data_IF_647408881850
#
_entry.id   IF_647408881850
#
_cell.length_a   1.000
_cell.length_b   1.000
_cell.length_c   1.000
_cell.angle_alpha   90.00
_cell.angle_beta   90.00
_cell.angle_gamma   90.00
#
_symmetry.space_group_name_H-M   'P 1'
#
loop_
_entity.id
_entity.type
_entity.pdbx_description
1 polymer ?
#
# COMPACT_ATOMS: atom_id res chain seq x y z
N UNK A 1 16.20 -6.84 -5.05
CA UNK A 1 16.96 -6.78 -4.18
C UNK A 1 17.52 -5.42 -3.29
N UNK A 2 17.53 -5.32 -2.31
CA UNK A 2 17.76 -3.76 -1.40
C UNK A 2 16.33 -3.20 -1.29
N UNK A 3 15.82 -3.94 -0.76
CA UNK A 3 14.49 -3.08 -0.17
C UNK A 3 13.59 -2.74 -1.22
N UNK A 4 14.03 -3.06 -2.74
CA UNK A 4 12.82 -2.33 -3.94
C UNK A 4 11.85 -3.49 -3.54
N UNK A 5 10.64 -2.96 -4.50
CA UNK A 5 9.48 -3.72 -4.45
C UNK A 5 9.79 -4.56 -6.39
N UNK A 6 9.06 -5.82 -6.23
CA UNK A 6 9.40 -6.66 -6.99
C UNK A 6 8.24 -6.92 -7.92
N UNK A 7 7.41 -7.47 -7.56
CA UNK A 7 6.53 -8.22 -8.39
C UNK A 7 4.69 -8.38 -6.73
N UNK A 8 3.59 -8.56 -7.43
CA UNK A 8 3.07 -8.83 -6.51
C UNK A 8 2.96 -10.34 -6.56
N UNK A 9 2.73 -10.94 -5.30
CA UNK A 9 2.13 -12.38 -5.66
C UNK A 9 1.07 -12.93 -5.57
N UNK A 10 0.28 -12.29 -4.73
CA UNK A 10 -1.62 -12.23 -5.32
C UNK A 10 -2.19 -10.97 -5.39
N UNK A 11 -2.85 -10.94 -5.57
CA UNK A 11 -3.95 -9.93 -5.99
C UNK A 11 -5.29 -10.44 -5.19
N UNK A 12 -6.28 -9.65 -4.69
CA UNK A 12 -7.56 -9.65 -5.24
C UNK A 12 -8.26 -7.96 -5.43
N UNK A 13 -9.45 -8.41 -6.62
CA UNK A 13 -9.62 -6.86 -7.13
C UNK A 13 -10.93 -6.92 -6.37
N UNK A 14 -11.06 -5.25 -5.85
CA UNK A 14 -12.19 -4.66 -5.15
C UNK A 14 -13.29 -5.00 -5.58
N UNK A 15 -13.47 -4.88 -6.98
CA UNK A 15 -14.65 -4.80 -7.82
C UNK A 15 -15.73 -5.87 -7.71
N UNK A 16 -15.25 -6.97 -7.04
CA UNK A 16 -16.15 -8.15 -6.07
C UNK A 16 -16.21 -8.75 -4.71
N UNK A 17 -16.23 -7.70 -3.91
CA UNK A 17 -15.56 -8.31 -2.44
C UNK A 17 -16.39 -6.93 -1.44
N UNK A 18 -16.87 -7.60 -0.59
CA UNK A 18 -17.28 -6.33 0.47
C UNK A 18 -16.23 -6.27 1.71
N UNK A 19 -15.12 -7.43 1.51
CA UNK A 19 -14.37 -7.26 2.76
C UNK A 19 -12.89 -7.14 1.79
N UNK A 20 -12.07 -6.39 2.94
CA UNK A 20 -10.80 -5.49 2.75
C UNK A 20 -9.66 -6.62 2.13
N UNK A 21 -9.61 -6.64 1.02
CA UNK A 21 -8.03 -7.73 0.66
C UNK A 21 -7.02 -7.40 1.50
N UNK A 22 -6.74 -6.03 2.15
CA UNK A 22 -5.53 -6.50 3.06
C UNK A 22 -6.25 -7.12 4.71
N UNK A 23 -7.38 -7.07 4.95
CA UNK A 23 -7.75 -8.19 6.10
C UNK A 23 -7.48 -9.09 5.87
N UNK A 24 -8.22 -9.82 4.45
CA UNK A 24 -7.64 -11.22 4.11
C UNK A 24 -6.68 -11.60 3.94
N UNK A 25 -5.59 -11.23 3.47
CA UNK A 25 -3.93 -10.97 3.35
C UNK A 25 -3.47 -11.19 4.44
N UNK A 26 -3.31 -10.46 5.49
CA UNK A 26 -3.24 -10.30 6.91
C UNK A 26 -3.73 -11.82 7.58
N UNK A 27 -5.20 -11.58 7.60
CA UNK A 27 -5.43 -12.96 8.25
C UNK A 27 -5.29 -14.46 7.86
N UNK A 28 -4.73 -14.34 6.73
CA UNK A 28 -4.01 -15.61 5.86
C UNK A 28 -3.07 -15.72 6.33
N UNK A 29 -1.83 -14.62 7.05
CA UNK A 29 -0.54 -14.88 7.23
C UNK A 29 0.20 -14.98 5.91
N UNK A 30 -0.33 -13.77 4.76
CA UNK A 30 0.55 -13.70 3.75
C UNK A 30 1.51 -12.66 3.76
N UNK A 31 1.98 -11.83 5.05
CA UNK A 31 2.83 -11.36 4.92
C UNK A 31 3.89 -10.82 5.56
N UNK A 32 5.01 -10.85 5.72
CA UNK A 32 5.76 -10.77 6.54
C UNK A 32 7.10 -9.35 7.07
N UNK A 33 5.92 -8.05 7.29
CA UNK A 33 6.41 -6.90 7.18
C UNK A 33 7.73 -7.15 8.41
N UNK A 34 7.60 -7.55 9.45
CA UNK A 34 8.35 -7.33 10.12
C UNK A 34 9.94 -8.06 9.79
N UNK A 35 10.00 -8.72 8.63
CA UNK A 35 10.91 -9.74 8.26
C UNK A 35 11.52 -8.47 7.03
N UNK A 36 10.63 -8.16 6.54
CA UNK A 36 10.79 -6.65 5.17
C UNK A 36 11.70 -5.54 5.86
N UNK A 37 11.27 -5.34 7.66
CA UNK A 37 12.14 -3.93 8.04
C UNK A 37 13.31 -4.62 8.68
N UNK A 38 13.29 -5.69 8.90
CA UNK A 38 14.90 -6.17 9.47
C UNK A 38 15.92 -6.58 8.34
N UNK A 39 15.18 -7.46 6.88
CA UNK A 39 16.57 -7.98 6.43
C UNK A 39 16.21 -7.24 4.80
N UNK A 40 14.90 -6.45 4.73
CA UNK A 40 14.90 -6.24 3.06
C UNK A 40 14.22 -7.19 2.41
N UNK A 41 13.47 -8.35 2.98
CA UNK A 41 13.54 -9.30 2.07
C UNK A 41 12.06 -9.86 2.70
N UNK A 42 10.87 -10.07 1.84
CA UNK A 42 9.69 -10.95 2.64
C UNK A 42 8.34 -10.19 1.89
N UNK A 43 7.32 -10.29 2.02
CA UNK A 43 6.25 -9.54 1.25
C UNK A 43 5.62 -8.82 2.37
N UNK A 44 4.52 -7.50 2.06
CA UNK A 44 3.96 -6.40 2.40
C UNK A 44 3.15 -6.39 1.58
N UNK A 45 1.73 -5.70 2.57
CA UNK A 45 0.53 -5.59 1.76
C UNK A 45 0.49 -4.42 0.97
N UNK A 46 0.27 -4.41 -0.10
CA UNK A 46 -0.38 -3.08 -1.15
C UNK A 46 -0.71 -2.97 -1.77
N UNK A 47 -1.56 -1.77 -2.28
CA UNK A 47 -2.60 -1.39 -3.38
C UNK A 47 -2.14 -0.94 -4.31
N UNK A 48 -2.66 -1.07 -5.82
CA UNK A 48 -2.83 -0.77 -6.95
C UNK A 48 -3.82 0.17 -7.62
N UNK A 49 -3.81 1.19 -7.93
CA UNK A 49 -4.83 2.38 -8.58
C UNK A 49 -4.33 2.57 -9.96
N UNK A 50 -5.48 2.26 -10.64
CA UNK A 50 -5.35 3.00 -12.32
C UNK A 50 -5.55 4.51 -12.44
N UNK A 51 -4.74 5.28 -12.94
CA UNK A 51 -5.11 6.11 -13.19
C UNK A 51 -5.42 7.03 -14.77
N UNK A 52 -6.09 7.77 -15.82
CA UNK A 52 -5.64 8.10 -17.08
C UNK A 52 -4.35 7.81 -16.89
N UNK A 53 -3.62 8.18 -18.65
CA UNK A 53 -2.33 8.45 -18.44
C UNK A 53 -2.06 10.05 -18.67
N UNK A 54 -3.14 10.69 -19.06
CA UNK A 54 -3.30 12.04 -19.13
C UNK A 54 -3.09 12.60 -17.60
N UNK A 55 -3.37 12.12 -16.80
CA UNK A 55 -3.51 12.75 -15.21
C UNK A 55 -2.46 11.97 -14.69
N UNK A 56 -1.29 11.63 -15.25
CA UNK A 56 -0.12 11.23 -14.76
C UNK A 56 1.33 11.73 -13.92
N UNK A 57 1.07 13.25 -15.28
CA UNK A 57 2.24 14.36 -14.38
C UNK A 57 1.21 15.19 -13.14
N UNK A 58 -0.01 15.18 -13.76
CA UNK A 58 -0.45 15.93 -12.15
C UNK A 58 -0.52 15.37 -10.95
N UNK A 59 -0.62 13.78 -11.15
CA UNK A 59 -0.95 12.76 -9.96
C UNK A 59 0.33 12.82 -9.59
N UNK A 60 1.70 13.14 -9.97
CA UNK A 60 3.03 13.46 -9.47
C UNK A 60 3.36 14.20 -9.05
N UNK A 61 2.71 15.40 -9.58
CA UNK A 61 2.90 16.54 -8.60
C UNK A 61 2.49 16.58 -7.42
N UNK A 62 0.86 16.00 -7.47
CA UNK A 62 0.40 15.86 -5.98
C UNK A 62 0.98 14.94 -5.26
N UNK A 63 1.50 13.74 -5.58
CA UNK A 63 2.09 12.84 -4.59
C UNK A 63 3.03 13.75 -4.20
N UNK A 64 4.08 14.24 -4.80
CA UNK A 64 5.16 15.30 -4.34
C UNK A 64 4.84 16.13 -3.42
N UNK A 65 3.54 16.73 -3.25
CA UNK A 65 3.24 17.59 -2.57
C UNK A 65 2.54 16.98 -0.84
N UNK A 66 1.61 15.73 -1.38
CA UNK A 66 1.54 14.77 -0.33
C UNK A 66 2.66 14.75 0.55
N UNK A 67 3.88 13.99 -0.05
CA UNK A 67 5.06 13.37 0.72
C UNK A 67 5.77 14.46 1.53
N UNK A 68 5.65 16.09 0.87
CA UNK A 68 6.00 17.05 1.91
C UNK A 68 5.47 17.41 3.11
N UNK A 69 4.20 16.85 2.62
CA UNK A 69 3.46 16.81 4.14
C UNK A 69 3.10 15.78 4.69
N UNK A 70 3.99 14.79 4.66
CA UNK A 70 4.44 13.72 5.82
C UNK A 70 3.31 12.50 5.22
N UNK A 71 2.32 12.81 3.84
CA UNK A 71 1.49 11.83 3.30
C UNK A 71 2.65 10.89 2.36
N UNK A 72 3.22 9.69 3.58
CA UNK A 72 4.03 9.20 2.60
C UNK A 72 3.06 7.92 1.68
N UNK A 73 3.92 6.77 1.34
CA UNK A 73 3.30 5.72 0.58
C UNK A 73 3.73 5.17 -0.88
N UNK A 74 3.82 6.17 -1.72
CA UNK A 74 4.00 5.64 -2.72
C UNK A 74 5.05 4.39 -2.98
N UNK A 75 4.92 3.74 -3.50
CA UNK A 75 6.04 2.05 -3.92
C UNK A 75 6.32 2.33 -5.38
N UNK A 76 5.87 2.57 -6.15
CA UNK A 76 6.57 2.42 -7.56
C UNK A 76 5.38 3.48 -8.66
N UNK A 77 5.60 4.17 -9.48
CA UNK A 77 4.36 4.25 -10.96
C UNK A 77 4.99 4.01 -11.57
N UNK A 78 3.99 2.99 -12.30
CA UNK A 78 3.63 2.49 -13.38
C UNK A 78 4.33 3.62 -14.92
N UNK A 79 4.75 3.51 -16.57
CA UNK A 79 4.72 4.00 -17.73
C UNK A 79 3.21 3.63 -18.23
N UNK A 80 2.68 4.71 -18.42
CA UNK A 80 1.31 4.60 -19.46
C UNK A 80 1.17 3.18 -20.67
N UNK A 81 0.39 2.36 -20.52
CA UNK A 81 0.35 0.99 -21.07
C UNK A 81 0.98 0.12 -20.85
N UNK A 82 2.30 0.45 -19.40
CA UNK A 82 2.83 -0.68 -19.15
C UNK A 82 2.63 -1.33 -18.23
N UNK A 83 2.58 -2.81 -17.69
CA UNK A 83 2.82 -3.52 -16.48
C UNK A 83 3.28 -2.73 -15.34
N UNK A 84 2.84 -2.80 -14.05
CA UNK A 84 3.64 -2.29 -13.12
C UNK A 84 3.79 -3.55 -11.97
N UNK A 85 4.49 -3.84 -11.49
CA UNK A 85 5.34 -4.79 -10.39
C UNK A 85 4.35 -6.06 -11.20
N UNK A 86 4.54 -6.33 -12.31
CA UNK A 86 4.09 -7.73 -12.92
C UNK A 86 2.25 -7.70 -12.97
N UNK A 87 1.62 -6.16 -12.61
CA UNK A 87 0.31 -6.00 -12.52
C UNK A 87 -0.23 -5.48 -13.84
N UNK A 88 -0.77 -6.25 -14.83
CA UNK A 88 -1.66 -5.21 -16.44
C UNK A 88 -2.18 -4.68 -15.93
N UNK A 89 -1.54 -2.79 -16.57
CA UNK A 89 -3.17 -1.85 -16.48
C UNK A 89 -3.61 -1.40 -17.58
N UNK A 90 -4.55 -1.52 -17.96
CA UNK A 90 -5.67 -0.78 -18.90
C UNK A 90 -5.04 -0.17 -20.05
N UNK A 91 -5.83 0.07 -20.79
CA UNK A 91 -5.45 0.64 -22.13
C UNK A 91 -6.21 2.25 -21.76
N UNK A 92 -4.43 3.24 -21.79
CA UNK A 92 -4.64 4.68 -21.43
C UNK A 92 -4.68 5.07 -20.31
N UNK A 93 -4.16 3.70 -18.94
CA UNK A 93 -4.05 4.09 -17.95
C UNK A 93 -2.66 3.91 -17.61
N UNK A 94 -1.91 4.59 -16.28
CA UNK A 94 -0.94 3.75 -15.75
C UNK A 94 -1.01 3.71 -14.27
N UNK A 95 -0.77 2.41 -13.53
CA UNK A 95 -0.49 1.52 -12.44
C UNK A 95 0.11 3.23 -11.17
N UNK A 96 -0.08 3.30 -10.30
CA UNK A 96 0.20 3.68 -8.98
C UNK A 96 0.12 2.55 -8.22
N UNK A 97 1.20 2.18 -7.55
CA UNK A 97 1.29 1.24 -6.15
C UNK A 97 1.63 1.89 -4.89
N UNK A 98 0.45 1.69 -4.24
CA UNK A 98 0.83 2.25 -3.02
C UNK A 98 1.33 1.53 -1.49
N UNK A 99 1.55 1.39 -0.84
CA UNK A 99 1.84 0.59 0.40
C UNK A 99 0.65 0.33 1.27
N UNK A 100 0.31 -0.72 2.02
CA UNK A 100 -1.02 -0.50 2.18
C UNK A 100 -0.60 -0.13 3.76
N UNK A 101 -2.04 0.23 4.44
CA UNK A 101 -2.53 1.42 5.25
C UNK A 101 -2.10 0.18 6.54
N UNK A 102 -2.36 -1.25 6.52
CA UNK A 102 -2.74 -2.38 7.37
C UNK A 102 -1.54 -2.62 8.07
N UNK A 103 -0.04 -2.64 6.94
CA UNK A 103 1.19 -3.58 7.46
C UNK A 103 1.61 -2.74 8.88
N UNK A 104 1.07 -2.17 9.64
CA UNK A 104 1.46 -1.57 11.29
C UNK A 104 0.55 -2.89 12.21
N UNK A 105 -0.10 -2.83 11.81
CA UNK A 105 -1.17 -4.04 12.26
C UNK A 105 -0.39 -5.61 12.21
N UNK A 106 -0.81 -5.69 10.73
CA UNK A 106 0.45 -6.69 9.94
C UNK A 106 1.52 -7.39 11.07
N UNK A 107 2.44 -6.49 11.42
CA UNK A 107 3.58 -6.48 11.91
C UNK A 107 3.36 -6.84 13.60
N UNK A 108 1.97 -5.96 14.46
CA UNK A 108 1.82 -6.62 15.50
C UNK A 108 1.00 -8.13 15.77
N UNK A 109 0.26 -8.23 14.14
CA UNK A 109 0.06 -9.84 14.13
C UNK A 109 0.85 -11.00 13.83
N UNK A 110 2.08 -10.53 13.08
CA UNK A 110 3.24 -11.46 13.07
C UNK A 110 4.08 -11.63 14.38
N UNK A 111 3.90 -10.52 15.05
CA UNK A 111 4.23 -10.45 16.71
C UNK A 111 3.56 -11.34 17.64
N UNK A 112 2.24 -11.78 17.32
CA UNK A 112 1.66 -12.48 17.88
C UNK A 112 1.12 -12.31 18.86
N UNK A 113 0.94 -10.97 18.76
CA UNK A 113 -0.12 -9.94 19.97
C UNK A 113 -0.63 -9.69 19.37
N UNK A 114 -2.41 -10.15 20.53
CA UNK A 114 -3.83 -9.76 19.68
C UNK A 114 -4.11 -8.81 19.54
N UNK A 115 -5.05 -8.76 18.25
CA UNK A 115 -5.34 -7.57 17.79
C UNK A 115 -6.62 -7.78 16.98
N UNK A 116 -7.66 -6.41 17.26
CA UNK A 116 -8.79 -6.28 16.65
C UNK A 116 -8.74 -5.43 15.59
N UNK A 117 -8.92 -5.10 14.46
CA UNK A 117 -9.70 -4.29 13.56
C UNK A 117 -11.00 -4.47 13.38
N UNK A 118 -11.56 -2.93 12.95
CA UNK A 118 -13.23 -2.69 12.96
C UNK A 118 -13.01 -2.02 11.34
N UNK A 119 -13.95 -2.17 10.81
CA UNK A 119 -14.32 -1.48 9.13
C UNK A 119 -13.86 0.48 9.74
N UNK A 120 -14.22 0.71 8.56
CA UNK A 120 -13.77 2.13 8.81
C UNK A 120 -14.45 3.28 9.69
N UNK A 121 -14.33 3.21 11.02
CA UNK A 121 -15.75 3.85 11.31
C UNK A 121 -15.55 5.83 11.62
N UNK A 122 -14.48 6.28 11.37
CA UNK A 122 -14.15 7.75 11.75
C UNK A 122 -13.59 8.29 10.71
N UNK A 123 -13.57 9.37 10.99
CA UNK A 123 -13.20 10.70 10.46
C UNK A 123 -12.17 11.13 11.51
N UNK A 124 -10.86 11.73 11.26
CA UNK A 124 -10.04 12.15 12.58
C UNK A 124 -9.47 13.68 11.12
N UNK A 125 -8.96 14.65 12.06
CA UNK A 125 -8.79 15.49 11.81
C UNK A 125 -6.83 15.40 11.46
N UNK A 126 -6.26 15.70 10.91
CA UNK A 126 -4.90 15.67 10.08
C UNK A 126 -3.90 15.92 11.26
N UNK A 127 -4.84 17.28 11.96
CA UNK A 127 -4.07 18.20 13.30
C UNK A 127 -3.79 16.89 14.61
N UNK A 128 -4.80 16.26 14.44
CA UNK A 128 -4.68 15.61 15.68
C UNK A 128 -3.99 14.14 15.23
N UNK A 129 -3.27 13.46 14.29
CA UNK A 129 -2.30 12.65 14.23
C UNK A 129 -0.98 13.10 15.32
N UNK A 130 -0.36 12.31 15.51
CA UNK A 130 1.03 12.19 16.13
C UNK A 130 2.07 12.16 15.22
N UNK A 131 3.14 12.54 15.03
CA UNK A 131 4.70 11.94 14.29
C UNK A 131 4.89 10.73 15.23
N UNK A 132 4.78 9.57 14.54
CA UNK A 132 6.02 8.46 14.90
C UNK A 132 6.99 8.45 16.01
N UNK A 133 7.64 9.83 15.06
CA UNK A 133 9.20 9.96 15.53
C UNK A 133 9.30 10.27 17.14
N UNK A 134 8.28 10.91 17.73
CA UNK A 134 7.76 11.40 18.67
C UNK A 134 7.50 10.61 19.86
N UNK A 135 7.75 9.25 19.36
CA UNK A 135 8.33 7.57 20.56
C UNK A 135 9.03 7.57 20.35
#
# INVERSE_FOLDING_TARGET
LNGKPVRFTDLISYAGSTLDPLEIFSAKGLSSVTEVVASGRGCILANIREIPMDALKTAKEILEKAEKAGINGVLAIGQPNMPVLGVPVGIDRAGIVLIGGMNPLAAVAEAKIPISSSAIDRLIEFEDMVSVEEF
#
